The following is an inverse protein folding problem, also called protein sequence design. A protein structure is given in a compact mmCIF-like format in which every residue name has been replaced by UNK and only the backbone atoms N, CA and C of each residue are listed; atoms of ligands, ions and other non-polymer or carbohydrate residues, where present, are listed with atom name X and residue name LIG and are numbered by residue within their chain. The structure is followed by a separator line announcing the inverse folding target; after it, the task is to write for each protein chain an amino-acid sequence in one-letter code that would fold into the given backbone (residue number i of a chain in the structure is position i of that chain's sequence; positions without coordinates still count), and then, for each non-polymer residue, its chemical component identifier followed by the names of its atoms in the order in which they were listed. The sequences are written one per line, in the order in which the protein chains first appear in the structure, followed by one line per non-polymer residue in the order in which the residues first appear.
data_IF_401441745734
#
_entry.id   IF_401441745734
#
_cell.length_a   1.000
_cell.length_b   1.000
_cell.length_c   1.000
_cell.angle_alpha   90.00
_cell.angle_beta   90.00
_cell.angle_gamma   90.00
#
_symmetry.space_group_name_H-M   'P 1'
#
loop_
_entity.id
_entity.type
_entity.pdbx_description
1 polymer ?
#
# COMPACT_ATOMS: atom_id res chain seq x y z
N UNK A 1 7.29 12.67 -0.12
CA UNK A 1 5.98 11.66 -0.49
C UNK A 1 4.92 13.03 -0.93
N UNK A 2 4.77 12.44 -2.48
CA UNK A 2 4.15 12.86 -2.96
C UNK A 2 2.79 11.80 -3.48
N UNK A 3 1.25 12.44 -2.99
CA UNK A 3 0.43 11.63 -3.58
C UNK A 3 -0.37 11.42 -4.48
N UNK A 4 -0.44 10.08 -4.84
CA UNK A 4 -1.17 9.62 -6.63
C UNK A 4 -2.99 9.66 -5.94
N UNK A 5 -3.42 8.36 -5.84
CA UNK A 5 -4.14 8.05 -5.80
C UNK A 5 -4.66 6.90 -4.61
N UNK A 6 -6.24 6.74 -4.06
CA UNK A 6 -6.14 5.65 -3.23
C UNK A 6 -6.88 4.33 -4.21
N UNK A 7 -6.52 3.16 -3.52
CA UNK A 7 -6.92 1.86 -4.37
C UNK A 7 -7.29 0.98 -3.57
N UNK A 8 -7.62 1.02 -2.54
CA UNK A 8 -8.51 0.26 -1.32
C UNK A 8 -8.76 1.17 -0.38
N UNK A 9 -9.99 1.08 0.47
CA UNK A 9 -10.33 2.12 1.11
C UNK A 9 -11.22 0.36 2.13
N UNK A 10 -11.23 0.84 3.25
CA UNK A 10 -11.77 -0.38 4.73
C UNK A 10 -12.03 0.43 5.89
N UNK A 11 -13.17 0.34 6.41
CA UNK A 11 -13.57 0.74 7.40
C UNK A 11 -13.13 -0.22 8.74
N UNK A 12 -12.39 0.36 9.30
CA UNK A 12 -11.97 -0.94 10.62
C UNK A 12 -13.12 -0.91 11.90
N UNK A 13 -13.12 -1.69 12.52
CA UNK A 13 -13.54 -2.33 14.02
C UNK A 13 -14.34 -1.43 14.62
N UNK A 14 -13.15 -0.54 14.89
CA UNK A 14 -13.62 0.91 15.40
C UNK A 14 -13.81 1.71 14.78
N UNK A 15 -14.49 2.07 13.58
CA UNK A 15 -15.20 3.10 12.67
C UNK A 15 -14.86 3.56 11.98
N UNK A 16 -13.41 3.49 12.49
CA UNK A 16 -12.22 4.09 11.62
C UNK A 16 -11.91 3.87 10.08
N UNK A 17 -11.94 4.60 8.87
CA UNK A 17 -11.87 4.48 7.55
C UNK A 17 -9.86 4.46 7.24
N UNK A 18 -9.60 3.55 6.82
CA UNK A 18 -8.69 3.26 6.46
C UNK A 18 -8.27 2.96 4.79
N UNK A 19 -7.18 4.06 4.59
CA UNK A 19 -7.55 3.91 2.61
C UNK A 19 -5.80 3.72 2.70
N UNK A 20 -5.75 2.92 1.67
CA UNK A 20 -4.54 3.00 1.31
C UNK A 20 -4.19 3.39 0.10
N UNK A 21 -3.31 4.43 -0.52
CA UNK A 21 -2.91 4.71 -1.43
C UNK A 21 -1.45 4.58 -2.02
N UNK A 22 -1.65 4.80 -3.14
CA UNK A 22 -0.16 4.90 -4.15
C UNK A 22 0.36 6.26 -3.89
N UNK A 23 1.49 5.90 -3.36
CA UNK A 23 2.33 8.09 -2.92
C UNK A 23 3.46 7.46 -4.27
N UNK A 24 4.55 8.69 -4.58
CA UNK A 24 5.38 8.51 -4.91
C UNK A 24 6.71 8.75 -3.62
N UNK A 25 7.66 8.18 -3.84
CA UNK A 25 8.79 8.26 -2.74
C UNK A 25 9.55 8.09 -3.45
N UNK A 26 10.68 9.03 -3.09
CA UNK A 26 12.48 8.40 -3.61
C UNK A 26 12.31 7.98 -4.95
N UNK A 27 11.29 8.89 -5.53
CA UNK A 27 11.52 8.21 -7.24
C UNK A 27 10.72 7.24 -7.59
N UNK A 28 10.39 6.03 -6.65
CA UNK A 28 9.45 5.37 -6.87
C UNK A 28 8.46 5.09 -6.40
N UNK A 29 7.37 4.61 -6.74
CA UNK A 29 5.92 4.00 -6.28
C UNK A 29 6.07 3.48 -5.33
N UNK A 30 5.09 3.30 -4.59
CA UNK A 30 5.25 3.37 -2.57
C UNK A 30 3.64 2.86 -2.83
N UNK A 31 3.65 1.73 -1.70
CA UNK A 31 1.75 2.16 -0.87
C UNK A 31 1.94 2.83 0.57
N UNK A 32 0.90 3.88 0.91
CA UNK A 32 0.42 4.57 2.01
C UNK A 32 -0.50 4.57 2.76
N UNK A 33 -0.53 3.98 3.61
CA UNK A 33 -1.62 4.10 4.84
C UNK A 33 -1.87 5.43 5.46
N UNK A 34 -3.40 5.81 5.49
CA UNK A 34 -3.87 6.87 5.84
C UNK A 34 -5.25 6.04 6.90
N UNK A 35 -5.54 6.99 8.03
CA UNK A 35 -6.67 6.75 8.76
C UNK A 35 -7.07 7.88 9.05
N UNK A 36 -8.56 7.94 8.55
CA UNK A 36 -9.27 8.66 8.76
C UNK A 36 -8.22 10.40 7.91
N UNK A 37 -8.06 9.93 6.86
CA UNK A 37 -7.17 11.23 6.42
C UNK A 37 -5.53 11.56 6.62
N UNK A 38 -5.59 10.83 7.80
CA UNK A 38 -4.25 10.97 8.53
C UNK A 38 -2.83 10.19 7.82
N UNK A 39 -1.72 9.91 7.49
CA UNK A 39 -0.87 9.31 7.28
C UNK A 39 -0.15 8.86 8.10
N UNK A 40 -0.13 7.20 8.35
CA UNK A 40 0.32 6.27 8.75
C UNK A 40 2.10 5.71 8.19
N UNK A 41 2.61 6.10 8.93
CA UNK A 41 3.97 5.70 8.86
C UNK A 41 4.41 4.61 8.69
N UNK A 42 4.90 3.42 7.47
CA UNK A 42 4.74 1.68 7.63
C UNK A 42 5.61 1.25 6.54
N UNK A 43 5.40 0.36 6.20
CA UNK A 43 6.27 -0.88 4.95
C UNK A 43 5.57 -0.17 3.74
N UNK A 44 6.21 0.15 2.45
CA UNK A 44 6.00 0.34 1.45
C UNK A 44 5.39 -0.67 0.53
N UNK A 45 4.71 -1.52 1.28
CA UNK A 45 3.93 -2.85 0.62
C UNK A 45 3.45 -3.49 1.63
N UNK A 46 2.42 -3.77 1.63
CA UNK A 46 1.75 -4.97 2.53
C UNK A 46 2.88 -6.20 2.97
N UNK A 47 3.36 -6.59 4.47
CA UNK A 47 4.09 -7.37 4.97
C UNK A 47 3.04 -8.67 5.42
N UNK A 48 3.94 -9.63 5.19
CA UNK A 48 3.03 -10.80 5.49
C UNK A 48 2.78 -11.05 7.33
N UNK A 49 2.01 -11.45 7.81
CA UNK A 49 1.35 -11.63 8.91
C UNK A 49 2.01 -12.96 9.32
N UNK A 50 2.57 -13.75 10.35
CA UNK A 50 3.30 -14.80 10.97
C UNK A 50 3.19 -15.05 12.26
N UNK A 51 2.03 -15.81 12.78
CA UNK A 51 1.19 -16.43 11.74
C UNK A 51 -0.05 -15.52 11.39
N UNK A 52 -0.84 -15.89 10.22
CA UNK A 52 -2.04 -15.12 10.12
C UNK A 52 -2.80 -15.56 11.29
N UNK A 53 -4.03 -15.02 11.14
CA UNK A 53 -4.80 -14.60 11.77
C UNK A 53 -6.41 -14.72 11.10
N UNK A 54 -7.04 -15.22 11.44
CA UNK A 54 -8.41 -15.72 10.85
C UNK A 54 -8.26 -15.25 9.09
N UNK A 55 -9.08 -14.45 8.46
CA UNK A 55 -8.84 -13.78 7.10
C UNK A 55 -7.85 -13.05 6.90
N UNK A 56 -7.03 -12.47 8.04
CA UNK A 56 -6.07 -11.94 8.39
C UNK A 56 -4.66 -12.15 7.63
N UNK A 57 -3.99 -12.51 6.52
CA UNK A 57 -2.62 -12.61 6.36
C UNK A 57 -1.30 -11.83 5.87
N UNK A 58 -2.09 -10.73 6.05
CA UNK A 58 -1.28 -9.35 6.20
C UNK A 58 -1.19 -8.15 6.89
N UNK A 59 -0.59 -7.32 6.78
CA UNK A 59 -0.80 -6.20 7.20
C UNK A 59 0.04 -5.02 6.79
N UNK A 60 -0.17 -3.11 6.98
CA UNK A 60 0.41 -2.43 6.11
C UNK A 60 0.30 -1.27 7.99
N UNK A 61 0.82 -0.33 7.81
CA UNK A 61 0.99 1.24 8.88
C UNK A 61 2.22 0.70 10.01
N UNK A 62 2.00 1.31 11.25
CA UNK A 62 2.34 1.64 12.48
C UNK A 62 2.37 0.14 13.32
N UNK A 63 2.61 -0.33 14.05
CA UNK A 63 2.19 -1.29 15.09
C UNK A 63 1.06 -0.35 16.10
N UNK A 64 -0.32 -1.13 16.66
CA UNK A 64 -0.78 -2.33 15.33
C UNK A 64 -1.75 -1.82 14.52
N UNK A 65 -0.70 -2.33 12.92
CA UNK A 65 -1.31 -2.40 11.63
C UNK A 65 -2.54 -2.28 11.61
N UNK A 66 -2.89 -1.90 9.69
CA UNK A 66 -4.10 -2.37 9.40
C UNK A 66 -4.25 -3.86 9.18
N UNK A 67 -4.87 -4.63 9.35
CA UNK A 67 -4.84 -6.24 8.87
C UNK A 67 -5.65 -6.45 7.27
N UNK A 68 -4.98 -6.88 6.67
CA UNK A 68 -5.08 -7.55 5.60
C UNK A 68 -5.49 -8.86 5.25
N UNK A 69 -6.59 -9.23 3.90
CA UNK A 69 -6.86 -10.09 3.68
C UNK A 69 -5.63 -10.51 2.58
N UNK A 70 -5.75 -11.48 1.94
CA UNK A 70 -4.87 -12.13 1.04
C UNK A 70 -5.11 -11.08 -0.30
N UNK A 71 -6.57 -11.02 -0.83
CA UNK A 71 -7.18 -10.54 -1.43
C UNK A 71 -6.60 -8.98 -1.81
N UNK A 72 -7.07 -8.24 -0.88
CA UNK A 72 -6.43 -6.88 -0.33
C UNK A 72 -4.98 -6.67 -0.47
N UNK A 73 -4.13 -7.38 -0.21
CA UNK A 73 -2.96 -7.33 -0.02
C UNK A 73 -2.43 -7.30 -1.32
N UNK A 74 -2.60 -8.50 -1.91
CA UNK A 74 -2.36 -8.94 -3.59
C UNK A 74 -2.56 -7.28 -4.65
N UNK A 75 -3.90 -6.84 -4.38
CA UNK A 75 -4.12 -5.85 -4.74
C UNK A 75 -3.61 -4.74 -4.54
N UNK A 76 -3.01 -4.21 -3.17
CA UNK A 76 -1.92 -3.30 -3.39
C UNK A 76 -0.73 -3.60 -3.63
N UNK A 77 -0.36 -4.56 -4.12
CA UNK A 77 1.03 -5.17 -4.27
C UNK A 77 1.18 -4.77 -5.98
N UNK A 78 -0.11 -5.25 -6.64
CA UNK A 78 0.24 -5.31 -8.38
C UNK A 78 -0.34 -4.22 -8.23
N UNK A 79 -1.23 -2.68 -7.62
CA UNK A 79 -1.08 -1.56 -8.63
C UNK A 79 0.42 -0.91 -8.08
N UNK A 80 0.92 -1.20 -6.95
CA UNK A 80 2.70 -0.69 -7.24
C UNK A 80 3.69 -1.09 -8.18
N UNK A 81 3.69 -1.88 -8.42
CA UNK A 81 4.11 -2.75 -9.18
C UNK A 81 3.88 -2.48 -10.58
N UNK A 82 2.65 -2.33 -10.74
CA UNK A 82 2.01 -2.13 -12.33
C UNK A 82 2.95 -0.47 -12.65
N UNK A 83 2.51 0.51 -11.54
CA UNK A 83 3.24 2.26 -11.72
C UNK A 83 4.44 2.08 -12.10
N UNK A 84 5.48 0.95 -10.87
CA UNK A 84 6.86 1.12 -11.30
C UNK A 84 6.68 0.50 -12.69
N UNK A 85 6.37 -0.76 -13.45
CA UNK A 85 6.81 -1.07 -14.00
C UNK A 85 6.91 -0.32 -15.41
N UNK A 86 6.15 1.00 -15.43
CA UNK A 86 5.55 1.75 -15.79
C UNK A 86 6.85 3.03 -15.84
N UNK A 87 7.27 3.42 -14.99
CA UNK A 87 8.32 4.26 -15.03
C UNK A 87 9.65 3.75 -15.13
N UNK A 88 10.11 2.26 -15.25
CA UNK A 88 11.09 1.67 -15.61
C UNK A 88 11.12 1.32 -16.68
N UNK A 89 10.11 1.12 -17.62
CA UNK A 89 9.94 1.11 -18.68
C UNK A 89 10.17 2.53 -19.69
N UNK A 90 9.73 3.76 -19.49
CA UNK A 90 10.19 4.97 -19.76
C UNK A 90 11.56 5.39 -19.40
N UNK A 91 11.80 4.48 -18.53
CA UNK A 91 13.74 5.20 -18.30
C UNK A 91 14.31 4.81 -19.22
N UNK A 92 14.06 3.58 -20.10
CA UNK A 92 14.58 2.25 -20.73
C UNK A 92 14.82 3.31 -21.89
N UNK A 93 13.82 3.82 -22.46
CA UNK A 93 12.92 4.01 -23.61
C UNK A 93 13.83 5.80 -23.82
N UNK A 94 14.54 6.38 -22.67
CA UNK A 94 15.27 7.69 -22.55
C UNK A 94 16.67 7.11 -22.72
N UNK A 95 16.88 6.22 -22.18
CA UNK A 95 18.18 6.01 -22.73
C UNK A 95 18.69 5.10 -23.96
N UNK A 96 18.23 5.13 -24.51
CA UNK A 96 18.34 4.34 -25.92
C UNK A 96 18.34 5.78 -27.07
#
# INVERSE_FOLDING_TARGET
MLFKRVILTKILSNGMKAEFAIVIEEGAFQAALLINGRFVSGPALPRPLDPPKDDITHWMGNRPGVGLTTDEAEKIIREVMLENSVVEHRKKLAEN
#
